data_IF_988097137373
#
_entry.id   IF_988097137373
#
_cell.length_a   1.000
_cell.length_b   1.000
_cell.length_c   1.000
_cell.angle_alpha   90.00
_cell.angle_beta   90.00
_cell.angle_gamma   90.00
#
_symmetry.space_group_name_H-M   'P 1'
#
loop_
_entity.id
_entity.type
_entity.pdbx_description
1 polymer ?
#
# COMPACT_ATOMS: atom_id res chain seq x y z
N UNK A 1 0.90 -15.63 3.65
CA UNK A 1 1.98 -16.30 3.67
C UNK A 1 3.47 -15.60 2.99
N UNK A 2 3.97 -14.45 3.65
CA UNK A 2 5.15 -13.76 3.57
C UNK A 2 6.29 -15.04 3.10
N UNK A 3 6.41 -15.20 2.18
CA UNK A 3 7.81 -15.76 1.30
C UNK A 3 8.71 -14.78 1.77
N UNK A 4 10.07 -15.05 1.89
CA UNK A 4 11.38 -14.48 1.46
C UNK A 4 12.08 -15.95 1.82
N UNK A 5 13.17 -16.23 0.47
CA UNK A 5 14.48 -16.68 0.25
C UNK A 5 14.52 -16.86 -0.81
N UNK A 6 14.72 -15.90 -2.03
CA UNK A 6 15.54 -16.51 -3.21
C UNK A 6 17.40 -16.00 -2.81
N UNK A 7 17.98 -17.16 -2.96
CA UNK A 7 19.13 -17.58 -2.59
C UNK A 7 20.13 -16.56 -3.94
N UNK A 8 20.18 -15.60 -4.58
CA UNK A 8 20.87 -15.50 -5.52
C UNK A 8 22.17 -15.19 -4.60
N UNK A 9 23.11 -16.35 -5.07
CA UNK A 9 24.23 -16.84 -4.20
C UNK A 9 25.78 -16.02 -3.99
N UNK A 10 25.75 -15.48 -3.12
CA UNK A 10 27.15 -15.98 -2.49
C UNK A 10 27.26 -16.29 -0.89
N UNK A 11 28.34 -17.83 -1.09
CA UNK A 11 27.58 -18.67 0.12
C UNK A 11 28.81 -18.00 1.19
N UNK A 12 28.53 -17.21 2.64
CA UNK A 12 29.32 -17.37 3.86
C UNK A 12 27.83 -17.91 4.73
N UNK A 13 28.36 -18.72 5.40
CA UNK A 13 28.21 -19.86 6.58
C UNK A 13 26.58 -20.43 6.42
N UNK A 14 26.78 -22.06 5.96
CA UNK A 14 25.76 -22.91 6.14
C UNK A 14 25.06 -22.64 7.68
N UNK A 15 24.17 -21.84 7.24
CA UNK A 15 23.15 -21.55 8.61
C UNK A 15 22.27 -22.98 8.27
N UNK A 16 22.23 -23.72 8.91
CA UNK A 16 20.62 -24.66 8.64
C UNK A 16 19.43 -24.21 9.16
N UNK A 17 18.68 -23.69 8.02
CA UNK A 17 17.54 -23.19 8.13
C UNK A 17 16.24 -23.76 8.29
N UNK A 18 15.12 -23.75 9.02
CA UNK A 18 14.20 -24.54 9.16
C UNK A 18 13.40 -23.35 9.02
N UNK A 19 12.14 -23.71 8.03
CA UNK A 19 10.84 -23.14 7.95
C UNK A 19 9.85 -23.13 8.77
N UNK A 20 9.52 -22.27 9.19
CA UNK A 20 8.04 -21.87 10.75
C UNK A 20 6.89 -21.06 10.05
N UNK A 21 5.82 -21.47 10.32
CA UNK A 21 4.87 -20.42 10.22
C UNK A 21 5.37 -19.53 11.33
N UNK A 22 5.24 -18.01 10.02
CA UNK A 22 5.54 -16.92 10.89
C UNK A 22 4.19 -16.15 11.81
N UNK A 23 2.96 -16.48 11.00
CA UNK A 23 1.57 -16.49 11.51
C UNK A 23 1.08 -17.33 11.14
N UNK A 24 -0.61 -16.96 12.25
CA UNK A 24 -1.70 -17.85 11.98
C UNK A 24 -2.87 -17.11 11.25
N UNK A 25 -2.67 -16.05 10.50
CA UNK A 25 -3.40 -16.01 9.04
C UNK A 25 -4.08 -17.09 8.61
N UNK A 26 -5.56 -16.49 8.47
CA UNK A 26 -6.29 -18.01 7.47
C UNK A 26 -7.05 -16.95 6.22
N UNK A 27 -6.58 -15.59 6.11
CA UNK A 27 -6.51 -14.76 5.49
C UNK A 27 -5.77 -14.86 4.05
N UNK A 28 -6.28 -14.95 2.79
CA UNK A 28 -5.28 -15.04 1.62
C UNK A 28 -4.42 -13.47 1.28
N UNK A 29 -3.69 -13.85 1.12
CA UNK A 29 -2.83 -12.93 0.18
C UNK A 29 -3.16 -11.78 -1.03
N UNK A 30 -3.35 -10.73 -1.06
CA UNK A 30 -4.08 -10.44 -2.36
C UNK A 30 -3.14 -9.98 -3.17
N UNK A 31 -3.36 -10.02 -4.45
CA UNK A 31 -2.38 -9.81 -5.44
C UNK A 31 -2.79 -8.78 -6.73
N UNK A 32 -1.51 -8.12 -6.95
CA UNK A 32 -1.13 -7.94 -6.11
C UNK A 32 -0.87 -7.30 -4.50
N UNK A 33 -0.03 -7.64 -3.73
CA UNK A 33 -0.18 -7.72 -2.39
C UNK A 33 0.72 -6.20 -2.06
N UNK A 34 0.27 -5.79 -0.71
CA UNK A 34 1.05 -4.89 -0.20
C UNK A 34 1.76 -5.03 1.14
N UNK A 35 2.88 -4.88 1.45
CA UNK A 35 3.24 -5.09 2.81
C UNK A 35 4.54 -3.68 3.52
N UNK A 36 4.81 -4.19 4.52
CA UNK A 36 5.80 -2.90 5.05
C UNK A 36 6.28 -3.95 6.30
N UNK A 37 7.27 -3.52 6.88
CA UNK A 37 7.66 -3.24 7.99
C UNK A 37 8.24 -2.17 8.68
N UNK A 38 6.82 -1.79 9.86
CA UNK A 38 7.20 -0.51 10.46
C UNK A 38 6.38 -0.36 11.56
N UNK A 39 6.65 0.29 12.66
CA UNK A 39 5.75 0.59 13.59
C UNK A 39 4.00 1.18 13.57
N UNK A 40 3.36 0.57 13.63
CA UNK A 40 2.22 0.83 13.77
C UNK A 40 1.52 0.69 15.00
N UNK A 41 1.67 0.66 16.23
CA UNK A 41 0.64 0.22 17.53
C UNK A 41 2.17 0.93 18.12
N UNK A 42 2.81 1.76 17.72
CA UNK A 42 3.03 3.06 18.75
C UNK A 42 3.92 2.37 19.90
N UNK A 43 4.50 1.39 19.80
CA UNK A 43 5.25 1.03 21.01
C UNK A 43 7.10 0.73 20.73
N UNK A 44 7.33 1.44 19.46
CA UNK A 44 8.69 1.62 19.43
C UNK A 44 9.24 0.11 18.61
N UNK A 45 8.48 -0.79 18.05
CA UNK A 45 9.28 -1.96 17.38
C UNK A 45 7.78 -1.88 16.04
N UNK A 46 9.11 -3.13 15.11
CA UNK A 46 8.53 -2.96 13.82
C UNK A 46 7.66 -3.87 13.73
N UNK A 47 6.27 -3.36 13.03
CA UNK A 47 5.26 -3.72 13.12
C UNK A 47 5.22 -4.73 11.39
N UNK A 48 4.47 -5.51 11.33
CA UNK A 48 3.74 -6.37 10.42
C UNK A 48 2.62 -5.58 9.49
N UNK A 49 2.38 -5.16 8.59
CA UNK A 49 1.58 -4.60 7.80
C UNK A 49 1.12 -5.52 6.51
N UNK A 50 0.22 -6.02 6.32
CA UNK A 50 -0.53 -6.92 4.80
C UNK A 50 -1.16 -6.25 4.43
N UNK A 51 -1.83 -6.91 3.12
CA UNK A 51 -3.11 -5.98 2.64
C UNK A 51 -3.08 -8.18 2.18
N UNK A 52 -4.34 -8.16 2.22
CA UNK A 52 -5.27 -10.15 2.34
C UNK A 52 -6.64 -9.67 2.05
N UNK A 53 -7.10 -10.95 1.67
CA UNK A 53 -8.68 -10.88 1.14
C UNK A 53 -8.90 -12.06 2.41
N UNK A 54 -10.74 -11.16 2.50
CA UNK A 54 -10.98 -11.55 3.83
C UNK A 54 -11.71 -13.63 3.13
N UNK A 55 -12.34 -14.36 4.03
CA UNK A 55 -12.84 -15.56 3.74
C UNK A 55 -13.54 -15.07 2.48
N UNK A 56 -15.10 -13.75 2.81
CA UNK A 56 -15.74 -13.28 1.96
C UNK A 56 -15.38 -12.74 0.61
N UNK A 57 -13.74 -12.75 0.53
CA UNK A 57 -13.40 -12.15 -0.78
C UNK A 57 -13.17 -10.47 -0.69
N UNK A 58 -13.19 -10.09 0.31
CA UNK A 58 -13.19 -8.65 1.10
C UNK A 58 -11.93 -7.98 1.05
N UNK A 59 -11.28 -7.12 0.23
CA UNK A 59 -9.86 -6.48 0.79
C UNK A 59 -9.92 -5.94 1.61
N UNK A 60 -8.85 -6.15 2.73
CA UNK A 60 -8.61 -5.97 3.67
C UNK A 60 -6.75 -4.97 4.14
N UNK A 61 -7.18 -4.31 5.53
CA UNK A 61 -5.32 -4.35 6.23
C UNK A 61 -5.55 -5.00 7.58
N UNK A 62 -4.58 -6.04 7.22
CA UNK A 62 -3.82 -6.51 8.52
C UNK A 62 -2.86 -5.88 9.38
N UNK A 63 -2.37 -5.08 10.03
CA UNK A 63 -1.24 -5.01 10.88
C UNK A 63 -1.38 -6.18 12.46
N UNK A 64 0.08 -6.78 12.77
CA UNK A 64 0.52 -7.65 13.05
C UNK A 64 1.49 -6.96 14.03
N UNK A 65 1.53 -7.00 15.43
CA UNK A 65 2.12 -6.37 16.26
C UNK A 65 3.50 -7.30 16.95
N UNK A 66 4.77 -6.93 16.86
CA UNK A 66 5.56 -7.56 16.95
C UNK A 66 5.95 -7.77 18.27
N UNK A 67 5.57 -8.51 19.25
CA UNK A 67 5.69 -9.28 20.39
C UNK A 67 7.50 -9.59 20.52
N UNK A 68 8.43 -9.23 20.48
CA UNK A 68 9.89 -9.72 21.12
C UNK A 68 10.01 -10.85 19.68
N UNK A 69 9.77 -11.18 18.41
CA UNK A 69 9.72 -11.95 17.61
C UNK A 69 8.61 -12.59 16.77
N UNK A 70 7.66 -12.71 18.04
CA UNK A 70 6.41 -13.19 17.39
C UNK A 70 5.19 -12.70 17.15
N UNK A 71 4.40 -12.98 16.21
CA UNK A 71 3.41 -11.66 15.66
C UNK A 71 1.95 -12.13 15.77
N UNK A 72 1.51 -11.16 16.62
CA UNK A 72 -0.36 -11.27 16.60
C UNK A 72 -0.79 -10.01 15.90
N UNK A 73 -2.16 -10.80 15.72
CA UNK A 73 -3.32 -10.41 14.77
C UNK A 73 -3.41 -8.77 15.83
N UNK A 74 -3.30 -7.27 15.70
CA UNK A 74 -3.38 -6.45 16.72
C UNK A 74 -5.09 -5.61 15.57
N UNK A 75 -5.02 -5.56 14.51
CA UNK A 75 -5.80 -4.71 13.85
C UNK A 75 -6.13 -5.31 12.11
N UNK A 76 -7.98 -4.88 12.08
CA UNK A 76 -8.17 -5.01 10.59
C UNK A 76 -8.70 -4.11 10.45
N UNK A 77 -8.58 -3.84 8.92
CA UNK A 77 -9.34 -2.41 8.76
C UNK A 77 -9.69 -2.11 7.27
N UNK A 78 -10.45 -1.40 6.82
CA UNK A 78 -10.99 -1.85 5.22
C UNK A 78 -10.16 -0.44 4.21
N UNK A 79 -10.44 -0.98 3.35
CA UNK A 79 -10.13 0.79 2.30
C UNK A 79 -10.91 1.55 2.42
N UNK A 80 -11.17 2.74 1.64
CA UNK A 80 -12.12 3.98 1.51
C UNK A 80 -13.13 3.28 1.05
N UNK A 81 -14.57 3.38 1.30
CA UNK A 81 -15.69 2.62 0.53
C UNK A 81 -15.66 2.84 -0.79
N UNK A 82 -15.42 4.28 -1.47
CA UNK A 82 -15.70 4.91 -2.60
C UNK A 82 -14.30 3.96 -3.34
N UNK A 83 -13.41 3.78 -2.78
CA UNK A 83 -12.05 3.00 -3.62
C UNK A 83 -12.74 1.65 -4.65
N UNK A 84 -12.59 1.74 -5.88
CA UNK A 84 -12.72 0.49 -6.64
C UNK A 84 -11.34 0.09 -6.82
N UNK A 85 -10.36 0.84 -7.12
CA UNK A 85 -9.10 0.29 -7.55
C UNK A 85 -8.00 0.68 -6.11
N UNK A 86 -7.43 -0.22 -5.75
CA UNK A 86 -6.59 0.32 -4.46
C UNK A 86 -5.32 -0.03 -4.87
N UNK A 87 -4.36 1.10 -4.70
CA UNK A 87 -2.95 0.86 -4.97
C UNK A 87 -2.31 0.34 -4.12
N UNK A 88 -0.96 0.37 -4.27
CA UNK A 88 0.25 -0.22 -2.95
C UNK A 88 -0.18 1.33 -1.63
N UNK A 89 0.01 0.59 -0.29
CA UNK A 89 0.58 1.37 0.59
C UNK A 89 1.73 2.14 0.81
N UNK A 90 1.84 3.54 1.04
CA UNK A 90 3.14 4.23 1.73
C UNK A 90 3.24 4.21 2.92
N UNK A 91 4.06 4.49 3.92
CA UNK A 91 3.90 5.26 5.06
C UNK A 91 4.92 5.78 5.10
N UNK A 92 4.49 7.31 5.97
CA UNK A 92 5.62 8.03 6.91
C UNK A 92 5.09 9.10 7.28
N UNK A 93 5.98 10.19 8.33
CA UNK A 93 5.40 10.54 9.23
C UNK A 93 5.27 12.23 8.42
N UNK A 94 3.94 12.80 8.33
CA UNK A 94 3.94 13.81 6.90
C UNK A 94 3.80 14.96 7.74
N UNK A 95 3.30 15.32 9.28
CA UNK A 95 3.04 16.20 9.65
C UNK A 95 4.44 16.35 10.95
N UNK A 96 5.07 15.56 11.32
CA UNK A 96 6.24 15.31 12.15
C UNK A 96 5.77 15.37 13.02
N UNK A 97 4.58 14.33 13.43
CA UNK A 97 4.38 14.22 15.11
C UNK A 97 5.09 12.67 15.76
N UNK A 98 6.09 12.40 14.97
CA UNK A 98 6.45 10.98 15.18
C UNK A 98 5.78 9.72 15.13
N UNK A 99 4.12 9.54 14.58
CA UNK A 99 3.70 8.52 13.90
C UNK A 99 3.67 8.29 12.81
N UNK A 100 3.70 7.26 12.15
CA UNK A 100 3.11 6.92 10.72
C UNK A 100 1.99 7.04 10.45
N UNK A 101 2.22 7.87 8.97
CA UNK A 101 0.71 7.78 8.56
C UNK A 101 0.75 6.73 7.70
N UNK A 102 -0.44 6.15 7.07
CA UNK A 102 -0.77 5.71 6.26
C UNK A 102 -1.27 6.45 4.61
N UNK A 103 -0.50 6.19 3.54
CA UNK A 103 -1.01 6.87 2.28
C UNK A 103 -1.61 5.82 1.42
N UNK A 104 -2.75 5.68 1.11
CA UNK A 104 -3.75 4.78 -0.02
C UNK A 104 -4.03 5.93 -1.37
N UNK A 105 -2.82 5.07 -2.06
CA UNK A 105 -3.06 5.57 -3.43
C UNK A 105 -4.38 5.29 -4.02
N UNK A 106 -5.18 5.43 -5.33
CA UNK A 106 -5.99 4.32 -5.76
C UNK A 106 -7.30 5.27 -6.64
N UNK A 107 -8.20 4.42 -7.39
CA UNK A 107 -9.29 5.03 -8.09
C UNK A 107 -10.83 4.85 -7.48
N UNK A 108 -11.83 5.43 -7.74
CA UNK A 108 -12.86 5.53 -7.52
C UNK A 108 -13.37 5.11 -8.45
N UNK A 109 -13.21 4.79 -9.73
CA UNK A 109 -13.39 4.42 -10.39
C UNK A 109 -12.71 3.35 -11.39
N UNK A 110 -13.27 2.34 -12.42
CA UNK A 110 -12.56 1.28 -12.61
C UNK A 110 -11.00 2.26 -13.75
N UNK A 111 -11.95 3.09 -14.37
CA UNK A 111 -10.98 3.17 -15.51
C UNK A 111 -9.63 4.74 -15.16
N UNK A 112 -9.74 4.83 -13.85
CA UNK A 112 -9.27 6.30 -12.86
C UNK A 112 -9.14 7.08 -13.62
N UNK A 113 -10.45 7.81 -14.06
CA UNK A 113 -11.06 9.14 -14.08
C UNK A 113 -10.56 9.70 -13.26
N UNK A 114 -11.07 9.48 -12.07
CA UNK A 114 -11.63 9.76 -10.64
C UNK A 114 -10.33 9.00 -9.02
N UNK A 115 -9.18 9.51 -9.67
CA UNK A 115 -7.94 9.16 -8.95
C UNK A 115 -8.02 10.03 -7.61
N UNK A 116 -7.57 9.56 -6.64
CA UNK A 116 -7.62 9.83 -4.68
C UNK A 116 -6.33 9.20 -4.62
N UNK A 117 -6.23 10.08 -3.67
CA UNK A 117 -4.83 9.52 -2.42
C UNK A 117 -5.64 10.03 -1.02
N UNK A 118 -5.68 8.76 -0.25
CA UNK A 118 -6.43 8.87 1.08
C UNK A 118 -5.10 8.95 2.15
N UNK A 119 -5.42 9.69 3.04
CA UNK A 119 -4.51 9.66 4.55
C UNK A 119 -5.19 9.24 5.29
N UNK A 120 -4.66 7.92 6.13
CA UNK A 120 -4.94 7.61 7.42
C UNK A 120 -3.98 7.89 8.45
N UNK A 121 -4.48 8.82 9.92
CA UNK A 121 -3.21 9.03 10.34
C UNK A 121 -3.34 7.66 11.72
N UNK A 122 -2.15 7.46 12.16
CA UNK A 122 -2.08 6.30 13.43
C UNK A 122 -3.17 6.34 14.24
N UNK A 123 -3.95 5.29 14.51
CA UNK A 123 -4.60 4.92 15.76
C UNK A 123 -6.19 5.59 15.19
N UNK A 124 -6.48 6.15 14.17
CA UNK A 124 -7.73 6.74 14.17
C UNK A 124 -8.81 5.60 13.19
N UNK A 125 -8.22 4.91 12.25
CA UNK A 125 -8.85 4.13 11.53
C UNK A 125 -10.19 4.90 10.36
N UNK A 126 -9.74 6.15 10.53
CA UNK A 126 -10.54 7.12 8.98
C UNK A 126 -9.80 7.21 8.27
N UNK A 127 -10.17 7.09 7.21
CA UNK A 127 -9.23 7.52 5.84
C UNK A 127 -10.35 9.35 5.37
N UNK A 128 -9.35 9.96 5.23
CA UNK A 128 -9.69 11.32 4.65
C UNK A 128 -8.68 11.42 3.58
N UNK A 129 -9.75 11.79 2.08
CA UNK A 129 -9.32 12.11 0.60
C UNK A 129 -8.23 13.52 1.20
N UNK A 130 -7.02 13.43 0.70
CA UNK A 130 -5.66 13.98 0.70
C UNK A 130 -5.57 15.10 -0.35
N UNK A 131 -5.87 14.42 -1.65
CA UNK A 131 -5.88 14.69 -3.19
C UNK A 131 -6.25 14.08 -3.99
N UNK A 132 -7.51 14.83 -5.11
CA UNK A 132 -8.78 14.47 -5.77
C UNK A 132 -8.23 15.64 -6.48
N UNK A 133 -9.07 15.09 -7.99
CA UNK A 133 -9.25 16.04 -9.19
C UNK A 133 -7.95 16.16 -9.52
N UNK A 134 -7.07 15.40 -9.97
CA UNK A 134 -5.80 15.62 -10.41
C UNK A 134 -5.52 16.91 -11.76
N UNK A 135 -5.56 18.04 -11.87
CA UNK A 135 -5.98 19.09 -12.79
C UNK A 135 -4.72 19.74 -12.73
N UNK A 136 -4.19 20.36 -13.56
CA UNK A 136 -3.43 20.80 -14.27
C UNK A 136 -3.42 21.84 -15.25
N UNK A 137 -3.37 23.00 -15.22
CA UNK A 137 -3.77 23.72 -16.82
C UNK A 137 -5.00 23.15 -17.58
N UNK A 138 -5.68 22.78 -17.03
CA UNK A 138 -6.90 22.17 -17.67
C UNK A 138 -6.90 20.59 -17.92
N UNK A 139 -5.83 20.13 -18.42
CA UNK A 139 -5.46 18.66 -18.20
C UNK A 139 -5.85 17.85 -17.08
N UNK A 140 -6.90 16.93 -17.52
CA UNK A 140 -6.90 15.96 -15.70
C UNK A 140 -6.13 14.85 -16.56
N UNK A 141 -5.83 14.67 -15.21
CA UNK A 141 -4.58 13.35 -15.02
C UNK A 141 -5.24 12.31 -14.08
N UNK A 142 -4.49 11.04 -13.95
CA UNK A 142 -4.99 9.84 -13.37
C UNK A 142 -4.25 8.85 -13.17
N UNK A 143 -3.84 8.17 -12.32
CA UNK A 143 -3.25 6.82 -12.29
C UNK A 143 -3.31 6.26 -13.67
N UNK A 144 -2.23 5.05 -13.41
CA UNK A 144 -1.98 3.97 -14.60
C UNK A 144 -2.99 2.99 -14.18
N UNK A 145 -4.47 2.58 -14.44
CA UNK A 145 -4.66 1.83 -13.73
C UNK A 145 -4.11 -0.07 -13.96
N UNK A 146 -4.08 -0.99 -13.51
CA UNK A 146 -3.65 -2.11 -13.29
C UNK A 146 -5.33 -2.98 -14.36
N UNK A 147 -4.96 -3.26 -15.43
CA UNK A 147 -5.54 -4.18 -16.52
C UNK A 147 -5.15 -5.20 -16.57
N UNK A 148 -5.82 -6.65 -16.16
CA UNK A 148 -5.61 -7.45 -16.23
C UNK A 148 -5.68 -8.15 -17.61
N UNK A 149 -6.44 -7.58 -18.36
CA UNK A 149 -7.15 -8.15 -19.76
C UNK A 149 -6.62 -8.12 -20.89
N UNK A 150 -5.72 -6.24 -21.23
CA UNK A 150 -5.40 -6.13 -21.91
C UNK A 150 -4.26 -6.83 -22.47
N UNK A 151 -3.09 -7.11 -21.94
CA UNK A 151 -1.73 -7.30 -22.72
C UNK A 151 -0.92 -7.84 -21.42
N UNK A 152 -1.03 -9.63 -22.21
CA UNK A 152 0.19 -10.49 -21.72
C UNK A 152 1.22 -10.73 -21.55
N UNK A 153 2.42 -9.15 -22.32
CA UNK A 153 3.42 -9.07 -22.11
C UNK A 153 3.74 -7.79 -21.53
N UNK A 154 2.54 -7.91 -21.06
CA UNK A 154 2.64 -6.24 -19.64
C UNK A 154 3.58 -6.60 -18.16
N UNK A 155 4.33 -6.15 -18.29
CA UNK A 155 4.55 -6.43 -16.67
C UNK A 155 3.49 -5.02 -15.50
N UNK A 156 2.72 -5.95 -14.85
CA UNK A 156 2.09 -5.00 -14.36
C UNK A 156 2.42 -4.24 -13.48
N UNK A 157 2.80 -2.92 -13.45
CA UNK A 157 3.06 -2.22 -12.53
C UNK A 157 1.73 -1.20 -11.35
N UNK A 158 1.94 -2.02 -10.39
CA UNK A 158 1.01 -1.63 -9.26
C UNK A 158 1.34 0.21 -9.14
N UNK A 159 0.16 0.56 -8.67
CA UNK A 159 -0.31 1.80 -8.82
C UNK A 159 0.31 2.30 -7.07
N UNK A 160 1.54 3.11 -7.28
CA UNK A 160 2.27 3.23 -6.10
C UNK A 160 2.67 4.58 -6.17
N UNK A 161 2.90 4.91 -4.92
CA UNK A 161 3.75 6.43 -4.56
C UNK A 161 5.20 6.21 -4.05
N UNK A 162 5.74 7.40 -4.72
CA UNK A 162 7.23 6.90 -3.96
C UNK A 162 7.08 7.92 -2.87
N UNK A 163 8.03 7.46 -1.97
CA UNK A 163 7.93 8.64 -0.99
C UNK A 163 9.46 8.82 -0.98
N UNK A 164 9.88 10.32 -0.30
CA UNK A 164 10.56 11.21 0.03
C UNK A 164 10.84 12.38 0.09
N UNK A 165 12.40 12.90 0.43
CA UNK A 165 12.31 14.56 0.44
C UNK A 165 12.60 14.86 -0.60
N UNK A 166 11.98 15.42 -1.69
CA UNK A 166 12.54 15.91 -3.17
C UNK A 166 12.84 17.30 -3.34
N UNK A 167 11.85 18.13 -2.51
CA UNK A 167 12.40 18.97 -2.05
C UNK A 167 13.48 19.61 -1.16
N UNK A 168 13.92 18.75 -0.27
CA UNK A 168 14.82 19.30 0.67
C UNK A 168 14.49 20.16 2.04
N UNK A 169 12.76 20.17 2.19
CA UNK A 169 12.26 20.99 3.24
C UNK A 169 12.50 20.20 4.80
N UNK A 170 12.67 18.65 4.45
CA UNK A 170 12.88 18.32 5.51
C UNK A 170 11.70 17.21 6.06
N UNK A 171 10.30 17.56 5.05
CA UNK A 171 8.76 16.96 5.02
C UNK A 171 9.28 15.98 3.87
N UNK A 172 8.17 14.28 4.15
CA UNK A 172 8.05 13.61 3.22
C UNK A 172 7.56 14.26 1.86
N UNK A 173 7.70 14.28 0.80
CA UNK A 173 7.00 14.25 -0.05
C UNK A 173 6.59 12.94 -1.11
N UNK A 174 5.62 13.32 -1.76
CA UNK A 174 4.94 11.62 -2.90
C UNK A 174 5.47 11.85 -4.15
N UNK A 175 5.81 10.93 -5.22
CA UNK A 175 5.79 11.07 -6.43
C UNK A 175 5.09 9.83 -7.03
N UNK A 176 4.26 10.14 -8.01
CA UNK A 176 3.54 9.51 -8.55
C UNK A 176 3.58 9.50 -10.30
N UNK A 177 3.28 8.35 -10.89
CA UNK A 177 3.54 8.48 -12.41
C UNK A 177 1.93 8.64 -12.74
N UNK A 178 1.11 9.55 -13.66
CA UNK A 178 -0.16 10.04 -14.00
C UNK A 178 0.17 9.91 -15.27
N UNK A 179 -1.21 9.11 -16.11
CA UNK A 179 -1.58 9.54 -17.22
C UNK A 179 -2.66 10.62 -18.03
N UNK A 180 -2.53 11.29 -18.91
CA UNK A 180 -3.21 12.11 -19.25
C UNK A 180 -4.80 11.42 -19.33
N UNK A 181 -5.54 12.00 -18.93
CA UNK A 181 -7.18 11.35 -18.79
C UNK A 181 -8.34 12.34 -19.46
N UNK A 182 -7.51 13.29 -19.77
CA UNK A 182 -8.69 14.05 -20.73
C UNK A 182 -9.16 13.90 -22.04
N UNK A 183 -10.33 13.65 -22.33
CA UNK A 183 -10.95 13.43 -23.63
C UNK A 183 -11.63 12.06 -23.35
N UNK A 184 -11.11 11.15 -21.77
CA UNK A 184 -11.84 9.90 -21.81
C UNK A 184 -13.23 9.77 -20.90
N UNK A 185 -14.09 11.12 -21.21
CA UNK A 185 -15.33 10.94 -20.40
C UNK A 185 -16.10 9.79 -21.39
N UNK A 186 -16.64 8.67 -20.58
CA UNK A 186 -17.19 7.64 -21.50
C UNK A 186 -18.50 8.12 -20.91
N UNK A 187 -19.46 8.58 -21.52
CA UNK A 187 -21.12 8.86 -20.84
C UNK A 187 -21.92 7.64 -20.35
#
# INVERSE_FOLDING_TARGET
>A
MILYCEPIGLSILKINLSWHPALSTKSKMRNPHSHAFIDLTEDFTADLFLTTLSASNTFQFEIWENLGGNFSLSSVFEKPKNLVVVGQSAFADFDGDGHMDHLLPGCEDKDCQKSAIYLMRSGTGQWVPVLQDFSSKGTLWGFVPFLHEEQPTSIPIPLTLHIGDYNMDGYPDALAILKNTSGRRIG
#
